data_IF_051777766403
#
_entry.id   IF_051777766403
#
_cell.length_a   1.000
_cell.length_b   1.000
_cell.length_c   1.000
_cell.angle_alpha   90.00
_cell.angle_beta   90.00
_cell.angle_gamma   90.00
#
_symmetry.space_group_name_H-M   'P 1'
#
loop_
_entity.id
_entity.type
_entity.pdbx_description
1 polymer ?
2 water ?
#
# COMPACT_ATOMS: atom_id res chain seq x y z
N UNK A 1 14.02 16.71 -5.59
CA UNK A 1 14.36 15.80 -4.52
C UNK A 1 13.93 14.32 -4.55
N UNK A 2 15.05 13.61 -4.31
CA UNK A 2 15.19 12.16 -4.29
C UNK A 2 14.38 11.56 -3.19
N UNK A 3 14.66 11.84 -1.89
CA UNK A 3 13.86 11.26 -0.80
C UNK A 3 12.39 11.65 -0.97
N UNK A 4 12.14 12.92 -1.40
CA UNK A 4 10.82 13.51 -1.65
C UNK A 4 9.94 12.73 -2.64
N UNK A 5 10.54 12.02 -3.58
CA UNK A 5 9.84 11.22 -4.56
C UNK A 5 8.93 10.19 -3.85
N UNK A 6 9.44 9.61 -2.78
CA UNK A 6 8.68 8.59 -2.05
C UNK A 6 7.37 9.11 -1.44
N UNK A 7 7.25 10.41 -1.32
CA UNK A 7 6.01 10.91 -0.80
C UNK A 7 4.83 10.83 -1.80
N UNK A 8 5.17 10.49 -3.03
CA UNK A 8 4.15 10.37 -4.08
C UNK A 8 3.65 8.94 -4.28
N UNK A 9 3.94 8.06 -3.32
CA UNK A 9 3.37 6.71 -3.29
C UNK A 9 2.28 6.77 -2.24
N UNK A 10 1.04 6.60 -2.68
CA UNK A 10 -0.10 6.71 -1.83
C UNK A 10 -0.50 5.31 -1.38
N UNK A 11 -0.30 4.97 -0.10
CA UNK A 11 -0.72 3.66 0.41
C UNK A 11 -2.19 3.77 0.80
N UNK A 12 -3.03 2.92 0.20
CA UNK A 12 -4.48 2.95 0.45
C UNK A 12 -4.90 1.66 1.13
N UNK A 13 -5.44 1.75 2.34
CA UNK A 13 -5.92 0.57 3.04
C UNK A 13 -7.43 0.60 2.97
N UNK A 14 -8.00 -0.46 2.38
CA UNK A 14 -9.45 -0.55 2.18
C UNK A 14 -10.13 -1.34 3.30
N UNK A 15 -11.05 -0.65 4.03
CA UNK A 15 -11.91 -1.27 5.04
C UNK A 15 -11.16 -2.13 6.06
N UNK A 16 -10.06 -1.58 6.62
CA UNK A 16 -9.24 -2.33 7.57
C UNK A 16 -10.05 -2.63 8.84
N UNK A 17 -10.04 -3.90 9.19
CA UNK A 17 -10.81 -4.21 10.48
C UNK A 17 -10.00 -4.06 11.88
N UNK A 18 -8.70 -4.45 11.78
CA UNK A 18 -7.88 -4.33 12.98
C UNK A 18 -7.10 -3.04 12.99
N UNK A 19 -7.40 -2.11 13.93
CA UNK A 19 -6.65 -0.84 13.94
C UNK A 19 -5.16 -1.03 14.12
N UNK A 20 -4.74 -2.10 14.81
CA UNK A 20 -3.31 -2.41 14.92
C UNK A 20 -2.62 -2.51 13.55
N UNK A 21 -3.35 -3.02 12.52
CA UNK A 21 -2.76 -3.11 11.17
C UNK A 21 -2.55 -1.75 10.53
N UNK A 22 -3.39 -0.77 10.86
CA UNK A 22 -3.23 0.59 10.32
C UNK A 22 -1.90 1.15 10.85
N UNK A 23 -1.68 0.99 12.17
CA UNK A 23 -0.43 1.45 12.78
C UNK A 23 0.78 0.73 12.22
N UNK A 24 0.68 -0.60 12.10
CA UNK A 24 1.75 -1.43 11.54
C UNK A 24 2.09 -0.99 10.12
N UNK A 25 1.04 -0.69 9.31
CA UNK A 25 1.27 -0.18 7.94
C UNK A 25 1.99 1.15 7.98
N UNK A 26 1.57 2.08 8.88
CA UNK A 26 2.27 3.38 8.97
C UNK A 26 3.74 3.18 9.32
N UNK A 27 4.04 2.29 10.27
CA UNK A 27 5.43 2.02 10.65
C UNK A 27 6.22 1.48 9.45
N UNK A 28 5.62 0.51 8.73
CA UNK A 28 6.24 -0.10 7.55
C UNK A 28 6.54 0.93 6.46
N UNK A 29 5.65 1.90 6.30
CA UNK A 29 5.84 2.99 5.35
C UNK A 29 7.00 3.89 5.82
N UNK A 30 6.85 4.28 7.07
CA UNK A 30 7.94 5.30 7.59
C UNK A 30 9.46 4.59 7.50
N UNK A 31 9.38 3.35 7.88
CA UNK A 31 10.90 2.90 7.88
C UNK A 31 11.47 2.63 6.41
N UNK A 32 10.59 2.83 5.39
CA UNK A 32 11.08 2.77 4.00
C UNK A 32 11.10 4.13 3.31
N UNK A 33 10.75 5.18 4.06
CA UNK A 33 10.77 6.54 3.54
C UNK A 33 9.44 7.05 3.01
N UNK A 34 8.40 6.23 3.11
CA UNK A 34 7.10 6.65 2.65
C UNK A 34 6.27 7.34 3.75
N UNK A 35 5.28 8.12 3.33
CA UNK A 35 4.48 8.87 4.27
C UNK A 35 3.01 9.15 4.00
N UNK A 36 2.55 8.89 2.78
CA UNK A 36 1.17 9.21 2.42
C UNK A 36 0.19 8.03 2.60
N UNK A 37 -0.62 8.11 3.64
CA UNK A 37 -1.58 7.04 3.95
C UNK A 37 -3.00 7.51 3.75
N UNK A 38 -3.83 6.67 3.11
CA UNK A 38 -5.25 6.95 2.87
C UNK A 38 -6.04 5.75 3.35
N UNK A 39 -7.11 5.98 4.13
CA UNK A 39 -7.88 4.88 4.67
C UNK A 39 -9.29 5.00 4.12
N UNK A 40 -9.80 3.93 3.54
CA UNK A 40 -11.17 3.87 3.02
C UNK A 40 -12.02 3.13 4.06
N UNK A 41 -13.01 3.82 4.67
CA UNK A 41 -13.92 3.20 5.65
C UNK A 41 -13.21 2.29 6.67
N UNK A 42 -12.17 2.75 7.40
CA UNK A 42 -11.56 1.88 8.41
C UNK A 42 -12.59 1.59 9.49
N UNK A 43 -12.57 0.38 10.04
CA UNK A 43 -13.59 0.00 11.03
C UNK A 43 -13.42 0.73 12.36
N UNK A 44 -12.17 0.94 12.82
CA UNK A 44 -11.93 1.64 14.09
C UNK A 44 -10.71 2.53 13.91
N UNK A 45 -10.93 3.81 13.70
CA UNK A 45 -9.85 4.78 13.53
C UNK A 45 -10.36 6.19 13.83
N UNK A 46 -9.60 7.01 14.58
CA UNK A 46 -8.36 6.69 15.31
C UNK A 46 -8.60 5.66 16.41
N UNK A 47 -7.54 5.01 16.88
CA UNK A 47 -7.61 3.99 17.91
C UNK A 47 -6.25 3.83 18.54
N UNK A 48 -6.24 3.54 19.84
CA UNK A 48 -5.01 3.32 20.60
C UNK A 48 -4.13 2.21 20.04
N UNK A 49 -4.72 1.19 19.47
CA UNK A 49 -3.93 0.11 18.93
C UNK A 49 -3.13 0.56 17.68
N UNK A 50 -3.69 1.46 16.88
CA UNK A 50 -2.99 2.00 15.69
C UNK A 50 -1.81 2.83 16.19
N UNK A 51 -2.05 3.68 17.18
CA UNK A 51 -0.97 4.48 17.74
C UNK A 51 0.16 3.58 18.29
N UNK A 52 -0.19 2.51 19.03
CA UNK A 52 0.81 1.62 19.62
C UNK A 52 1.63 0.88 18.55
N UNK A 53 0.94 0.31 17.52
CA UNK A 53 1.64 -0.43 16.49
C UNK A 53 2.44 0.47 15.55
N UNK A 54 2.12 1.76 15.51
CA UNK A 54 2.88 2.72 14.69
C UNK A 54 4.31 2.90 15.22
N UNK A 55 4.52 2.62 16.53
CA UNK A 55 5.83 2.68 17.15
C UNK A 55 6.63 3.92 16.71
N UNK A 56 6.01 5.09 16.81
CA UNK A 56 6.65 6.35 16.45
C UNK A 56 6.27 6.90 15.09
N UNK A 57 5.51 6.13 14.27
CA UNK A 57 5.07 6.63 12.96
C UNK A 57 3.69 7.32 13.10
N UNK A 58 3.49 8.07 14.22
CA UNK A 58 2.24 8.81 14.51
C UNK A 58 2.03 10.01 13.59
N UNK A 59 3.08 10.55 13.00
CA UNK A 59 2.97 11.62 12.04
C UNK A 59 2.20 11.14 10.80
N UNK A 60 2.49 9.93 10.39
CA UNK A 60 1.78 9.38 9.27
C UNK A 60 0.31 9.17 9.59
N UNK A 61 0.00 8.65 10.78
CA UNK A 61 -1.40 8.50 11.21
C UNK A 61 -2.11 9.85 11.29
N UNK A 62 -1.45 10.87 11.85
CA UNK A 62 -2.07 12.20 11.98
C UNK A 62 -2.35 12.87 10.63
N UNK A 63 -1.54 12.58 9.59
CA UNK A 63 -1.70 13.15 8.26
C UNK A 63 -2.56 12.26 7.36
N UNK A 64 -2.94 11.06 7.83
CA UNK A 64 -3.71 10.12 7.01
C UNK A 64 -5.08 10.70 6.65
N UNK A 65 -5.53 10.50 5.42
CA UNK A 65 -6.83 10.98 4.99
C UNK A 65 -7.80 9.84 5.06
N UNK A 66 -8.98 10.09 5.64
CA UNK A 66 -9.99 9.04 5.82
C UNK A 66 -11.11 9.39 4.84
N UNK A 67 -11.45 8.46 3.95
CA UNK A 67 -12.50 8.69 2.94
C UNK A 67 -13.56 7.59 2.91
N UNK A 68 -14.74 7.88 2.35
CA UNK A 68 -15.83 6.92 2.33
C UNK A 68 -15.74 5.94 1.17
N UNK A 69 -15.04 6.32 0.08
CA UNK A 69 -14.97 5.43 -1.08
C UNK A 69 -13.56 5.24 -1.62
N UNK A 70 -13.34 4.10 -2.28
CA UNK A 70 -12.07 3.84 -2.94
C UNK A 70 -11.86 4.92 -4.03
N UNK A 71 -12.94 5.31 -4.74
CA UNK A 71 -12.79 6.34 -5.78
C UNK A 71 -12.13 7.61 -5.25
N UNK A 72 -12.58 8.11 -4.08
CA UNK A 72 -12.02 9.32 -3.47
C UNK A 72 -10.53 9.13 -3.13
N UNK A 73 -10.18 7.93 -2.66
CA UNK A 73 -8.79 7.61 -2.32
C UNK A 73 -7.84 7.63 -3.52
N UNK A 74 -8.37 7.40 -4.75
CA UNK A 74 -7.52 7.30 -5.94
C UNK A 74 -7.39 8.55 -6.78
N UNK A 75 -8.08 9.64 -6.37
CA UNK A 75 -8.09 10.93 -7.06
C UNK A 75 -6.68 11.45 -7.34
N UNK A 76 -6.41 11.73 -8.62
CA UNK A 76 -5.14 12.30 -9.04
C UNK A 76 -3.98 11.35 -9.24
N UNK A 77 -4.21 10.04 -9.06
CA UNK A 77 -3.13 9.07 -9.27
C UNK A 77 -2.87 8.79 -10.74
N UNK A 78 -1.59 8.65 -11.12
CA UNK A 78 -1.22 8.30 -12.49
C UNK A 78 -1.37 6.80 -12.75
N UNK A 79 -1.39 5.95 -11.69
CA UNK A 79 -1.57 4.51 -11.87
C UNK A 79 -2.01 3.95 -10.52
N UNK A 80 -2.77 2.86 -10.56
CA UNK A 80 -3.28 2.19 -9.36
C UNK A 80 -2.93 0.74 -9.39
N UNK A 81 -2.25 0.23 -8.32
CA UNK A 81 -1.85 -1.18 -8.26
C UNK A 81 -2.52 -1.78 -7.05
N UNK A 82 -3.27 -2.86 -7.25
CA UNK A 82 -3.96 -3.55 -6.16
C UNK A 82 -3.33 -4.87 -5.81
N UNK A 83 -3.31 -5.21 -4.52
CA UNK A 83 -2.71 -6.47 -4.13
C UNK A 83 -3.70 -7.61 -4.16
N UNK A 84 -3.22 -8.80 -4.54
CA UNK A 84 -4.06 -10.01 -4.53
C UNK A 84 -3.25 -11.15 -3.94
N UNK A 85 -3.87 -11.96 -3.06
CA UNK A 85 -3.20 -13.08 -2.38
C UNK A 85 -3.46 -14.43 -3.03
N UNK A 86 -4.37 -14.47 -4.02
CA UNK A 86 -4.77 -15.72 -4.66
C UNK A 86 -5.14 -15.48 -6.11
N UNK A 87 -5.41 -16.57 -6.87
CA UNK A 87 -5.86 -16.45 -8.26
C UNK A 87 -7.25 -15.84 -8.17
N UNK A 88 -7.43 -14.68 -8.78
CA UNK A 88 -8.70 -13.96 -8.71
C UNK A 88 -9.52 -14.12 -9.97
N UNK A 89 -8.98 -14.89 -10.96
CA UNK A 89 -9.62 -15.18 -12.24
C UNK A 89 -9.98 -13.89 -13.04
N UNK A 90 -9.27 -12.78 -12.74
CA UNK A 90 -9.39 -11.48 -13.41
C UNK A 90 -8.11 -11.36 -14.27
N UNK A 91 -8.20 -11.23 -15.62
CA UNK A 91 -6.98 -11.26 -16.45
C UNK A 91 -6.23 -9.93 -16.57
N UNK A 92 -5.96 -9.28 -15.43
CA UNK A 92 -5.23 -8.02 -15.40
C UNK A 92 -3.73 -8.35 -15.39
N UNK A 93 -2.81 -7.42 -15.78
CA UNK A 93 -1.38 -7.73 -15.68
C UNK A 93 -1.05 -7.98 -14.21
N UNK A 94 -0.41 -9.13 -13.93
CA UNK A 94 -0.04 -9.58 -12.58
C UNK A 94 1.45 -9.48 -12.33
N UNK A 95 1.82 -8.61 -11.39
CA UNK A 95 3.19 -8.31 -11.07
C UNK A 95 3.62 -8.91 -9.75
N UNK A 96 4.88 -9.30 -9.65
CA UNK A 96 5.41 -9.69 -8.35
C UNK A 96 5.86 -8.37 -7.65
N UNK A 97 6.32 -8.38 -6.37
CA UNK A 97 6.68 -7.11 -5.71
C UNK A 97 7.85 -6.35 -6.33
N UNK A 98 8.77 -7.06 -7.01
CA UNK A 98 9.94 -6.42 -7.66
C UNK A 98 9.44 -5.65 -8.87
N UNK A 99 8.56 -6.27 -9.67
CA UNK A 99 7.98 -5.62 -10.85
C UNK A 99 7.09 -4.46 -10.41
N UNK A 100 6.37 -4.62 -9.30
CA UNK A 100 5.57 -3.53 -8.74
C UNK A 100 6.47 -2.30 -8.45
N UNK A 101 7.60 -2.53 -7.74
CA UNK A 101 8.55 -1.48 -7.40
C UNK A 101 9.11 -0.79 -8.68
N UNK A 102 9.43 -1.56 -9.74
CA UNK A 102 9.90 -1.00 -11.04
C UNK A 102 8.85 -0.05 -11.62
N UNK A 103 7.58 -0.49 -11.64
CA UNK A 103 6.45 0.33 -12.12
C UNK A 103 6.32 1.58 -11.27
N UNK A 104 6.38 1.44 -9.93
CA UNK A 104 6.28 2.59 -9.04
C UNK A 104 7.33 3.63 -9.39
N UNK A 105 8.61 3.19 -9.51
CA UNK A 105 9.73 4.11 -9.76
C UNK A 105 9.60 4.83 -11.10
N UNK A 106 9.11 4.13 -12.08
CA UNK A 106 8.88 4.70 -13.39
C UNK A 106 7.93 5.87 -13.24
N UNK A 107 6.84 5.70 -12.52
CA UNK A 107 5.91 6.80 -12.27
C UNK A 107 6.46 7.91 -11.40
N UNK A 108 7.16 7.56 -10.30
CA UNK A 108 7.69 8.61 -9.42
C UNK A 108 8.66 9.50 -10.18
N UNK A 109 9.47 8.89 -11.05
CA UNK A 109 10.47 9.63 -11.83
C UNK A 109 9.83 10.54 -12.87
N UNK A 110 8.59 10.21 -13.28
CA UNK A 110 7.83 10.99 -14.25
C UNK A 110 6.83 11.92 -13.55
N UNK A 111 7.12 12.28 -12.28
CA UNK A 111 6.28 13.16 -11.45
C UNK A 111 4.82 12.66 -11.29
N UNK A 112 4.64 11.34 -11.36
CA UNK A 112 3.34 10.72 -11.18
C UNK A 112 3.05 10.49 -9.71
N UNK A 113 1.87 9.96 -9.43
CA UNK A 113 1.46 9.66 -8.06
C UNK A 113 0.89 8.27 -8.17
N UNK A 114 1.44 7.35 -7.38
CA UNK A 114 1.09 5.94 -7.50
C UNK A 114 0.24 5.50 -6.32
N UNK A 115 -0.90 4.84 -6.55
CA UNK A 115 -1.63 4.25 -5.43
C UNK A 115 -1.27 2.77 -5.32
N UNK A 116 -0.93 2.32 -4.08
CA UNK A 116 -0.70 0.89 -3.78
C UNK A 116 -1.89 0.55 -2.86
N UNK A 117 -2.80 -0.29 -3.34
CA UNK A 117 -4.07 -0.57 -2.67
C UNK A 117 -4.08 -1.94 -2.04
N UNK A 118 -4.36 -1.96 -0.72
CA UNK A 118 -4.44 -3.17 0.08
C UNK A 118 -5.84 -3.37 0.57
N UNK A 119 -6.29 -4.62 0.57
CA UNK A 119 -7.63 -4.93 1.02
C UNK A 119 -7.75 -5.39 2.45
N UNK A 120 -8.96 -5.86 2.78
CA UNK A 120 -9.29 -6.34 4.12
C UNK A 120 -8.56 -7.58 4.53
N UNK A 121 -8.31 -7.67 5.82
CA UNK A 121 -7.68 -8.82 6.36
C UNK A 121 -8.40 -10.09 5.82
N UNK A 122 -7.63 -11.06 5.41
CA UNK A 122 -8.15 -12.32 4.89
C UNK A 122 -8.86 -12.32 3.50
N UNK A 123 -9.81 -11.44 3.33
CA UNK A 123 -10.75 -11.41 2.22
C UNK A 123 -10.05 -10.70 1.05
N UNK A 124 -9.28 -9.69 1.37
CA UNK A 124 -8.62 -8.92 0.35
C UNK A 124 -9.56 -7.92 -0.29
N UNK A 125 -9.21 -7.42 -1.46
CA UNK A 125 -10.06 -6.50 -2.19
C UNK A 125 -11.21 -7.24 -2.89
N UNK A 126 -12.34 -6.56 -3.09
CA UNK A 126 -13.44 -7.19 -3.82
C UNK A 126 -13.07 -7.22 -5.30
N UNK A 127 -13.81 -7.96 -6.09
CA UNK A 127 -13.56 -7.97 -7.50
C UNK A 127 -13.68 -6.57 -8.09
N UNK A 128 -14.68 -5.82 -7.69
CA UNK A 128 -14.90 -4.46 -8.17
C UNK A 128 -13.72 -3.56 -7.81
N UNK A 129 -13.21 -3.71 -6.58
CA UNK A 129 -12.03 -2.94 -6.20
C UNK A 129 -10.82 -3.31 -7.07
N UNK A 130 -10.61 -4.62 -7.34
CA UNK A 130 -9.49 -5.04 -8.17
C UNK A 130 -9.66 -4.53 -9.61
N UNK A 131 -10.92 -4.46 -10.09
CA UNK A 131 -11.18 -4.00 -11.45
C UNK A 131 -10.91 -2.53 -11.64
N UNK A 132 -10.87 -1.78 -10.56
CA UNK A 132 -10.57 -0.36 -10.56
C UNK A 132 -9.05 -0.09 -10.70
N UNK A 133 -8.25 -1.11 -10.44
CA UNK A 133 -6.78 -1.06 -10.54
C UNK A 133 -6.30 -1.34 -11.97
N UNK A 134 -5.14 -0.80 -12.35
CA UNK A 134 -4.55 -1.06 -13.66
C UNK A 134 -3.62 -2.27 -13.63
N UNK A 135 -3.05 -2.54 -12.47
CA UNK A 135 -2.18 -3.66 -12.31
C UNK A 135 -2.52 -4.39 -10.99
N UNK A 136 -2.25 -5.67 -10.94
CA UNK A 136 -2.44 -6.47 -9.73
C UNK A 136 -1.08 -6.94 -9.27
N UNK A 137 -0.84 -6.92 -7.96
CA UNK A 137 0.45 -7.31 -7.41
C UNK A 137 0.24 -8.49 -6.50
N UNK A 138 0.99 -9.54 -6.69
CA UNK A 138 0.89 -10.71 -5.85
C UNK A 138 2.23 -11.01 -5.19
N UNK A 139 2.23 -11.15 -3.86
CA UNK A 139 3.44 -11.53 -3.12
C UNK A 139 3.48 -13.05 -3.15
N UNK A 140 4.49 -13.66 -3.80
CA UNK A 140 4.52 -15.13 -3.88
C UNK A 140 4.57 -15.72 -2.46
N UNK A 141 3.69 -16.63 -2.21
CA UNK A 141 3.53 -17.24 -0.91
C UNK A 141 3.17 -18.72 -1.01
N UNK A 142 3.15 -19.38 0.12
CA UNK A 142 2.81 -20.80 0.14
C UNK A 142 1.30 -20.89 -0.14
N UNK A 143 0.85 -21.50 -1.27
CA UNK A 143 -0.60 -21.55 -1.52
C UNK A 143 -1.39 -22.30 -0.44
N UNK A 144 -0.72 -23.13 0.40
CA UNK A 144 -1.41 -23.81 1.50
C UNK A 144 -1.81 -22.83 2.62
N UNK A 145 -1.10 -21.68 2.73
CA UNK A 145 -1.35 -20.65 3.76
C UNK A 145 -0.92 -19.29 3.17
N UNK A 146 -1.70 -18.78 2.23
CA UNK A 146 -1.32 -17.69 1.34
C UNK A 146 -1.42 -16.21 1.64
N UNK A 147 -2.27 -15.81 2.56
CA UNK A 147 -2.42 -14.38 2.86
C UNK A 147 -1.61 -13.91 4.06
N UNK A 148 -0.85 -12.90 3.82
CA UNK A 148 0.03 -12.31 4.80
C UNK A 148 -0.76 -11.37 5.69
N UNK A 149 -0.20 -11.01 6.82
CA UNK A 149 -0.76 -9.98 7.66
C UNK A 149 -0.73 -8.67 6.84
N UNK A 150 -1.77 -7.86 7.00
CA UNK A 150 -1.85 -6.62 6.22
C UNK A 150 -0.59 -5.73 6.36
N UNK A 151 -0.15 -5.48 7.57
CA UNK A 151 1.03 -4.65 7.75
C UNK A 151 2.31 -5.31 7.17
N UNK A 152 2.41 -6.62 7.30
CA UNK A 152 3.58 -7.36 6.73
C UNK A 152 3.58 -7.26 5.19
N UNK A 153 2.40 -7.30 4.58
CA UNK A 153 2.29 -7.15 3.13
C UNK A 153 2.71 -5.73 2.71
N UNK A 154 2.23 -4.72 3.46
CA UNK A 154 2.68 -3.36 3.15
C UNK A 154 4.21 -3.33 3.28
N UNK A 155 4.75 -3.94 4.31
CA UNK A 155 6.21 -3.93 4.45
C UNK A 155 6.97 -4.56 3.26
N UNK A 156 6.46 -5.67 2.76
CA UNK A 156 7.11 -6.32 1.61
C UNK A 156 7.12 -5.36 0.40
N UNK A 157 5.96 -4.78 0.08
CA UNK A 157 5.92 -3.87 -1.08
C UNK A 157 6.76 -2.62 -0.89
N UNK A 158 6.74 -2.02 0.30
CA UNK A 158 7.49 -0.78 0.56
C UNK A 158 8.98 -1.04 0.55
N UNK A 159 9.39 -2.23 1.05
CA UNK A 159 10.79 -2.67 1.05
C UNK A 159 11.28 -2.75 -0.42
N UNK A 160 10.48 -3.39 -1.31
CA UNK A 160 10.85 -3.47 -2.74
C UNK A 160 10.91 -2.10 -3.40
N UNK A 161 10.01 -1.21 -3.04
CA UNK A 161 10.04 0.14 -3.56
C UNK A 161 11.36 0.79 -3.15
N UNK A 162 11.74 0.68 -1.90
CA UNK A 162 12.98 1.29 -1.48
C UNK A 162 14.19 0.65 -2.15
N UNK A 163 14.15 -0.67 -2.33
CA UNK A 163 15.25 -1.36 -3.02
C UNK A 163 15.40 -0.81 -4.46
N UNK A 164 14.27 -0.57 -5.15
CA UNK A 164 14.32 -0.03 -6.53
C UNK A 164 14.81 1.41 -6.56
N UNK A 165 14.35 2.22 -5.61
CA UNK A 165 14.70 3.62 -5.43
C UNK A 165 16.21 3.77 -5.14
N UNK A 166 16.77 2.87 -4.30
CA UNK A 166 18.20 2.86 -4.00
C UNK A 166 19.02 2.46 -5.25
N UNK A 167 18.59 1.38 -5.93
CA UNK A 167 19.27 0.86 -7.14
C UNK A 167 19.36 1.91 -8.25
N UNK A 168 18.30 2.73 -8.42
CA UNK A 168 18.24 3.80 -9.41
C UNK A 168 19.23 4.94 -9.12
N UNK A 169 19.72 4.99 -7.88
CA UNK A 169 20.67 5.98 -7.41
C UNK A 169 22.07 5.42 -7.33
N UNK A 170 22.27 4.26 -7.85
CA UNK A 170 23.54 3.56 -7.81
C UNK A 170 23.92 3.17 -6.39
N UNK A 171 22.91 2.84 -5.59
CA UNK A 171 23.14 2.47 -4.23
C UNK A 171 22.57 1.12 -3.97
#
# INVERSE_FOLDING_TARGET
FQSMMLDRIRVVLVNTSHPGNIGGAARAMKNMGLSQLVLVQPESFPHGDAVARASGATDILDAARVVDTLEEALSGCSVVLGTSARDRRIPWPLLDPRECATTCLEHLEANGEVALVFGREYAGLTNEELQRCQFHVHIPSDPEFGSLNLAAAVQVLTYEVRMAWLAAQGK
#
